data_IF_251326139955
#
_entry.id   IF_251326139955
#
_cell.length_a   1.000
_cell.length_b   1.000
_cell.length_c   1.000
_cell.angle_alpha   90.00
_cell.angle_beta   90.00
_cell.angle_gamma   90.00
#
_symmetry.space_group_name_H-M   'P 1'
#
loop_
_entity.id
_entity.type
_entity.pdbx_description
1 polymer ?
#
# COMPACT_ATOMS: atom_id res chain seq x y z
N UNK A 1 18.33 9.40 3.58
CA UNK A 1 17.45 9.53 4.94
C UNK A 1 17.03 10.57 5.59
N UNK A 2 15.68 10.72 5.70
CA UNK A 2 15.23 11.97 6.06
C UNK A 2 14.87 12.08 7.61
N UNK A 3 15.54 12.79 8.15
CA UNK A 3 15.52 13.32 9.66
C UNK A 3 14.36 14.04 9.95
N UNK A 4 13.66 13.65 11.55
CA UNK A 4 12.54 15.24 11.66
C UNK A 4 11.36 14.65 11.61
N UNK A 5 10.83 14.23 12.62
CA UNK A 5 8.91 13.88 13.01
C UNK A 5 8.63 13.20 12.14
N UNK A 6 8.45 11.64 12.88
CA UNK A 6 7.22 10.60 12.43
C UNK A 6 6.87 10.52 10.86
N UNK A 7 7.22 10.90 9.81
CA UNK A 7 7.11 10.79 8.34
C UNK A 7 8.20 10.61 7.54
N UNK A 8 7.88 9.13 6.48
CA UNK A 8 8.57 8.64 5.69
C UNK A 8 8.17 9.30 4.74
N UNK A 9 9.11 9.86 3.88
CA UNK A 9 8.31 10.31 2.75
C UNK A 9 9.69 9.93 1.85
N UNK A 10 8.94 9.22 0.10
CA UNK A 10 9.78 8.50 -0.61
C UNK A 10 9.12 8.37 -1.86
N UNK A 11 9.48 8.58 -3.07
CA UNK A 11 9.30 8.53 -4.67
C UNK A 11 8.61 7.41 -4.67
N UNK A 12 7.55 6.99 -5.63
CA UNK A 12 6.93 5.37 -6.36
C UNK A 12 6.33 5.78 -7.62
N UNK A 13 6.41 4.97 -8.57
CA UNK A 13 5.46 4.63 -9.40
C UNK A 13 4.96 3.81 -9.63
N UNK A 14 3.61 3.79 -9.25
CA UNK A 14 2.22 2.32 -9.04
C UNK A 14 2.46 1.51 -10.00
N UNK A 15 2.23 2.51 -11.51
CA UNK A 15 2.58 1.15 -12.97
C UNK A 15 3.79 1.45 -13.84
N UNK A 16 4.02 0.97 -14.68
CA UNK A 16 4.91 0.94 -15.58
C UNK A 16 4.66 2.13 -16.66
N UNK A 17 5.75 2.76 -16.73
CA UNK A 17 5.04 4.51 -17.55
C UNK A 17 3.92 5.21 -17.06
N UNK A 18 3.69 4.89 -15.32
CA UNK A 18 3.15 5.78 -14.56
C UNK A 18 3.23 7.09 -14.16
N UNK A 19 3.05 8.16 -13.34
CA UNK A 19 3.19 9.15 -12.88
C UNK A 19 4.31 8.87 -11.55
N UNK A 20 5.03 9.54 -11.34
CA UNK A 20 6.00 9.48 -10.47
C UNK A 20 5.28 9.96 -8.87
N UNK A 21 4.66 9.93 -8.04
CA UNK A 21 4.41 10.11 -6.80
C UNK A 21 4.95 10.14 -5.63
N UNK A 22 4.77 11.49 -4.82
CA UNK A 22 5.69 11.01 -3.52
C UNK A 22 4.49 10.54 -2.45
N UNK A 23 4.83 9.48 -1.87
CA UNK A 23 4.54 8.75 -0.75
C UNK A 23 4.89 9.13 0.25
N UNK A 24 4.03 9.24 1.31
CA UNK A 24 4.45 10.11 2.67
C UNK A 24 3.90 9.01 3.70
N UNK A 25 4.19 8.53 4.82
CA UNK A 25 3.89 7.46 5.93
C UNK A 25 4.26 7.82 7.19
N UNK A 26 3.40 8.23 7.66
CA UNK A 26 3.10 8.84 9.28
C UNK A 26 2.64 8.52 10.38
N UNK A 27 3.32 8.22 11.87
CA UNK A 27 2.69 7.39 12.07
C UNK A 27 2.84 8.08 13.90
N UNK A 28 1.80 8.61 14.46
CA UNK A 28 1.55 9.66 15.50
C UNK A 28 1.99 8.78 17.19
N UNK A 29 3.01 8.21 17.97
CA UNK A 29 3.22 7.24 18.58
C UNK A 29 3.78 7.84 19.80
N UNK A 30 4.10 9.22 19.82
CA UNK A 30 4.83 9.70 21.28
C UNK A 30 3.82 10.81 21.74
N UNK A 31 3.48 10.83 23.12
CA UNK A 31 2.64 11.36 23.66
C UNK A 31 1.07 11.52 23.35
N UNK A 32 0.97 10.27 22.95
CA UNK A 32 -0.85 10.80 21.87
C UNK A 32 -1.12 8.85 23.47
N UNK A 33 -2.39 9.59 23.31
CA UNK A 33 -3.50 8.06 23.97
C UNK A 33 -3.80 7.11 23.02
N UNK A 34 -4.33 7.70 21.84
CA UNK A 34 -4.48 6.81 20.56
C UNK A 34 -3.63 7.33 19.47
N UNK A 35 -2.78 6.56 18.89
CA UNK A 35 -1.67 6.74 17.68
C UNK A 35 -2.25 6.34 16.46
N UNK A 36 -2.18 6.91 15.55
CA UNK A 36 -2.83 6.71 14.13
C UNK A 36 -1.62 6.64 13.26
N UNK A 37 -2.30 5.31 12.06
CA UNK A 37 -1.29 5.49 10.89
C UNK A 37 -1.38 6.80 9.96
N UNK A 38 -1.26 7.50 9.12
CA UNK A 38 -1.77 8.11 7.99
C UNK A 38 -0.91 7.98 6.55
N UNK A 39 -1.02 7.62 5.72
CA UNK A 39 -0.49 7.36 4.35
C UNK A 39 -0.96 8.35 3.78
N UNK A 40 -0.37 9.42 2.58
CA UNK A 40 -0.35 9.91 1.86
C UNK A 40 0.07 10.32 0.38
N UNK A 41 -0.70 9.88 -0.38
CA UNK A 41 -0.04 10.51 -2.02
C UNK A 41 -0.24 11.41 -2.17
N UNK A 42 0.96 12.04 -2.90
CA UNK A 42 1.12 13.75 -3.14
C UNK A 42 0.50 14.99 -2.80
N UNK A 43 1.05 14.82 -1.57
CA UNK A 43 0.46 15.31 0.17
C UNK A 43 -1.49 15.44 0.64
N UNK A 44 -1.60 14.03 -0.17
CA UNK A 44 -3.49 13.99 -0.36
C UNK A 44 -3.20 13.19 0.59
N UNK A 45 -4.41 12.73 1.42
CA UNK A 45 -4.89 11.71 2.72
C UNK A 45 -5.05 10.64 1.86
N UNK A 46 -4.93 9.47 1.57
CA UNK A 46 -5.46 8.35 1.06
C UNK A 46 -6.19 7.13 2.42
N UNK A 47 -5.44 7.17 3.03
CA UNK A 47 -5.14 6.37 4.11
C UNK A 47 -5.47 6.74 5.85
N UNK A 48 -6.05 6.26 6.73
CA UNK A 48 -5.79 6.55 8.30
C UNK A 48 -6.76 5.54 8.88
N UNK A 49 -6.02 5.27 9.97
CA UNK A 49 -6.07 3.84 10.97
C UNK A 49 -6.00 4.72 12.10
N UNK A 50 -7.05 4.99 12.82
CA UNK A 50 -6.99 4.97 14.48
C UNK A 50 -7.07 3.85 15.08
N UNK A 51 -6.95 4.02 16.37
CA UNK A 51 -6.80 3.10 17.16
C UNK A 51 -5.29 2.14 16.95
N UNK A 52 -4.75 2.43 16.90
CA UNK A 52 -3.67 1.82 15.71
C UNK A 52 -2.72 0.81 16.64
N UNK A 53 -3.14 0.59 17.99
CA UNK A 53 -2.77 0.13 19.26
C UNK A 53 -3.10 -1.25 19.39
N UNK A 54 -4.93 -1.32 18.49
CA UNK A 54 -5.50 -2.45 18.18
C UNK A 54 -5.20 -3.15 16.57
N UNK A 55 -4.90 -2.32 15.57
CA UNK A 55 -4.97 -2.32 14.26
C UNK A 55 -3.54 -2.10 14.24
N UNK A 56 -2.37 -2.75 14.47
CA UNK A 56 -1.03 -2.35 14.34
C UNK A 56 -0.97 -2.99 13.52
N UNK A 57 -1.38 -3.93 12.81
CA UNK A 57 -1.35 -5.57 11.72
C UNK A 57 -2.54 -5.00 10.34
N UNK A 58 -2.47 -4.84 9.59
CA UNK A 58 -3.59 -4.98 8.39
C UNK A 58 -3.41 -4.12 6.91
N UNK A 59 -4.40 -4.53 6.24
CA UNK A 59 -4.47 -3.73 5.06
C UNK A 59 -5.92 -3.08 4.36
N UNK A 60 -5.42 -2.00 3.58
CA UNK A 60 -6.32 -1.67 3.35
C UNK A 60 -6.11 -0.97 1.84
N UNK A 61 -7.38 -0.85 1.19
CA UNK A 61 -7.17 -0.81 -0.57
C UNK A 61 -7.20 0.71 -1.09
N UNK A 62 -6.79 1.74 -1.51
CA UNK A 62 -6.77 2.66 -1.61
C UNK A 62 -6.46 2.91 -3.72
N UNK A 63 -6.96 4.59 -3.84
CA UNK A 63 -7.25 4.22 -5.42
C UNK A 63 -6.00 5.34 -5.60
N UNK A 64 -4.87 5.07 -6.77
CA UNK A 64 -4.01 6.01 -6.99
C UNK A 64 -4.34 6.08 -8.76
N UNK A 65 -4.27 7.15 -9.20
CA UNK A 65 -4.45 7.41 -10.22
C UNK A 65 -5.63 6.73 -11.18
N UNK A 66 -6.86 6.39 -10.23
CA UNK A 66 -7.56 5.46 -11.00
C UNK A 66 -7.47 3.78 -10.77
N UNK A 67 -5.92 3.61 -10.34
CA UNK A 67 -5.55 2.15 -10.45
C UNK A 67 -5.84 1.60 -8.93
N UNK A 68 -5.95 0.32 -8.18
CA UNK A 68 -6.31 -0.21 -7.09
C UNK A 68 -4.70 -0.33 -6.75
N UNK A 69 -4.40 -0.25 -5.73
CA UNK A 69 -3.51 -0.44 -4.49
C UNK A 69 -3.80 -0.75 -3.17
N UNK A 70 -3.26 -1.99 -3.07
CA UNK A 70 -3.51 -2.98 -1.54
C UNK A 70 -2.42 -1.93 -0.96
N UNK A 71 -2.59 -1.58 0.60
CA UNK A 71 -1.35 -1.51 1.13
C UNK A 71 -1.66 -2.14 2.41
N UNK A 72 -0.84 -3.03 2.61
CA UNK A 72 -0.22 -3.42 3.79
C UNK A 72 0.80 -2.88 5.12
N UNK A 73 0.34 -3.17 6.36
CA UNK A 73 1.11 -2.46 7.25
C UNK A 73 1.84 -4.01 8.62
N UNK A 74 2.50 -3.67 8.88
CA UNK A 74 3.18 -3.55 10.01
C UNK A 74 3.57 -3.17 11.14
N UNK A 75 3.26 -2.39 12.25
CA UNK A 75 3.84 -1.36 12.86
C UNK A 75 3.81 -1.66 14.40
N UNK A 76 4.11 -2.97 14.74
CA UNK A 76 4.22 -3.12 16.49
C UNK A 76 5.54 -3.12 16.30
N UNK A 77 6.12 -2.87 15.51
CA UNK A 77 7.79 -2.75 16.42
C UNK A 77 7.71 -1.22 16.57
N UNK A 78 7.37 -0.09 15.99
CA UNK A 78 7.23 0.97 16.29
C UNK A 78 6.29 1.39 17.51
N UNK A 79 5.61 0.60 17.66
CA UNK A 79 4.24 1.00 18.84
C UNK A 79 5.14 0.07 20.26
N UNK A 80 5.20 -0.73 20.26
CA UNK A 80 6.04 -2.00 21.35
C UNK A 80 6.97 -1.98 21.46
N UNK A 81 8.55 -1.70 20.65
CA UNK A 81 9.53 -1.41 20.66
C UNK A 81 10.28 -1.24 21.36
N UNK A 82 11.57 -1.34 22.13
CA UNK A 82 11.89 -0.81 23.17
C UNK A 82 13.11 0.21 23.10
N UNK A 83 13.76 0.26 21.80
CA UNK A 83 15.02 1.27 21.80
C UNK A 83 14.80 1.62 20.34
N UNK A 84 14.56 0.37 19.25
CA UNK A 84 14.88 0.92 17.65
C UNK A 84 13.63 -0.07 16.89
N UNK A 85 12.54 1.15 17.01
CA UNK A 85 11.29 0.39 16.13
C UNK A 85 11.38 -0.03 14.78
N UNK A 86 10.81 -0.60 14.43
CA UNK A 86 10.94 -0.56 12.82
C UNK A 86 9.41 -1.20 12.20
N UNK A 87 9.31 -0.76 10.91
CA UNK A 87 7.80 -1.01 10.37
C UNK A 87 7.90 -1.62 9.19
N UNK A 88 7.02 -2.14 8.51
CA UNK A 88 7.40 -2.79 7.33
C UNK A 88 5.96 -2.50 6.78
N UNK A 89 5.92 -1.59 5.41
CA UNK A 89 4.48 -1.40 4.46
C UNK A 89 4.79 -2.65 3.14
N UNK A 90 3.47 -2.87 3.04
CA UNK A 90 3.88 -3.01 1.33
C UNK A 90 2.46 -2.35 0.56
N UNK A 91 3.10 -2.36 -0.62
CA UNK A 91 2.08 -1.64 -1.74
C UNK A 91 1.77 -2.12 -3.19
N UNK A 92 1.04 -2.74 -3.30
CA UNK A 92 1.17 -3.94 -4.50
C UNK A 92 -0.21 -3.79 -5.11
N UNK A 93 0.31 -3.43 -6.59
CA UNK A 93 -1.11 -3.64 -7.33
C UNK A 93 -1.91 -4.82 -7.60
N UNK A 94 -3.49 -4.92 -7.51
CA UNK A 94 -3.46 -6.74 -8.21
C UNK A 94 -3.73 -6.52 -9.88
N UNK A 95 -3.05 -7.01 -10.25
CA UNK A 95 -3.43 -7.54 -11.63
C UNK A 95 -4.36 -8.07 -11.17
N UNK A 96 -5.40 -8.22 -11.84
CA UNK A 96 -6.41 -9.58 -11.70
C UNK A 96 -5.84 -10.34 -12.64
N UNK A 97 -6.20 -11.87 -11.19
CA UNK A 97 -5.32 -12.82 -11.93
C UNK A 97 -6.21 -13.92 -12.80
N UNK A 98 -7.59 -13.47 -13.00
CA UNK A 98 -8.18 -13.56 -14.43
C UNK A 98 -7.29 -13.01 -15.65
N UNK A 99 -5.90 -12.13 -15.79
CA UNK A 99 -5.90 -11.97 -16.71
C UNK A 99 -4.19 -12.98 -16.82
N UNK A 100 -3.96 -12.94 -16.02
CA UNK A 100 -2.37 -14.48 -15.58
C UNK A 100 -3.21 -15.49 -16.29
N UNK A 101 -4.56 -15.90 -16.28
CA UNK A 101 -5.17 -17.57 -16.60
C UNK A 101 -5.66 -17.16 -18.03
N UNK A 102 -5.93 -16.09 -18.03
CA UNK A 102 -6.45 -15.65 -19.36
C UNK A 102 -5.49 -15.51 -21.05
N UNK A 103 -3.88 -15.23 -20.72
CA UNK A 103 -3.25 -15.18 -21.46
C UNK A 103 -2.34 -16.53 -21.61
N UNK A 104 -2.66 -18.02 -20.67
CA UNK A 104 -2.12 -19.07 -20.70
C UNK A 104 -3.15 -19.98 -21.39
N UNK A 105 -4.78 -19.57 -21.28
CA UNK A 105 -5.99 -20.55 -21.88
C UNK A 105 -5.81 -20.44 -23.73
N UNK A 106 -5.08 -20.29 -24.10
CA UNK A 106 -5.17 -21.52 -25.48
C UNK A 106 -5.59 -22.67 -25.06
N UNK A 107 -7.12 -22.97 -25.33
CA UNK A 107 -7.47 -24.77 -24.96
C UNK A 107 -7.94 -24.86 -23.55
N UNK A 108 -9.18 -25.10 -23.70
CA UNK A 108 -10.33 -26.24 -22.17
C UNK A 108 -10.12 -25.75 -20.93
N UNK A 109 -11.53 -25.52 -20.89
CA UNK A 109 -12.55 -26.29 -19.83
C UNK A 109 -12.60 -25.06 -18.61
N UNK A 110 -13.42 -24.79 -18.15
CA UNK A 110 -14.56 -24.54 -17.13
C UNK A 110 -13.89 -24.58 -15.66
N UNK A 111 -13.63 -23.62 -15.25
CA UNK A 111 -13.91 -22.64 -13.53
C UNK A 111 -14.26 -21.66 -13.32
N UNK A 112 -15.11 -21.17 -12.82
CA UNK A 112 -15.06 -19.42 -13.06
C UNK A 112 -14.60 -19.76 -11.29
N UNK A 113 -14.53 -18.30 -11.03
CA UNK A 113 -14.45 -17.73 -10.00
C UNK A 113 -14.97 -16.00 -9.82
N UNK A 114 -16.09 -15.71 -9.40
CA UNK A 114 -16.82 -15.52 -8.42
C UNK A 114 -16.52 -13.78 -9.15
N UNK A 115 -17.97 -13.02 -9.79
CA UNK A 115 -18.36 -12.35 -10.42
C UNK A 115 -17.60 -11.03 -8.95
N UNK A 116 -17.14 -10.00 -9.99
CA UNK A 116 -17.03 -8.47 -9.25
C UNK A 116 -17.80 -7.70 -10.23
N UNK A 117 -18.99 -7.57 -10.68
CA UNK A 117 -19.60 -6.87 -11.66
C UNK A 117 -18.98 -4.98 -11.28
N UNK A 118 -18.05 -4.99 -12.37
CA UNK A 118 -18.75 -3.63 -13.08
C UNK A 118 -17.82 -3.18 -13.75
N UNK A 119 -17.79 -3.28 -15.12
CA UNK A 119 -17.07 -2.84 -15.85
C UNK A 119 -16.14 -1.66 -16.35
N UNK A 120 -15.36 -1.27 -16.57
CA UNK A 120 -14.54 -0.27 -16.79
C UNK A 120 -14.11 -1.22 -18.11
N UNK A 121 -14.63 -0.25 -19.38
CA UNK A 121 -13.82 -0.48 -20.51
C UNK A 121 -12.53 1.06 -20.39
N UNK A 122 -11.22 0.39 -20.03
CA UNK A 122 -10.16 1.33 -20.27
C UNK A 122 -8.89 0.63 -20.63
N UNK A 123 -7.96 1.34 -21.40
CA UNK A 123 -7.11 1.12 -23.21
C UNK A 123 -5.75 1.07 -22.44
N UNK A 124 -5.19 0.34 -23.06
CA UNK A 124 -3.74 0.08 -22.92
C UNK A 124 -3.21 -0.41 -21.71
N UNK A 125 -2.77 -2.02 -21.69
CA UNK A 125 -1.61 -2.22 -20.57
C UNK A 125 -1.04 -2.00 -20.68
N UNK A 126 -0.25 -1.63 -19.50
CA UNK A 126 1.40 -1.44 -19.28
C UNK A 126 1.64 -2.44 -18.19
N UNK A 127 2.15 -3.55 -18.33
CA UNK A 127 3.39 -3.71 -17.72
C UNK A 127 3.00 -4.82 -16.54
N UNK A 128 4.21 -5.38 -15.99
CA UNK A 128 4.04 -6.38 -14.80
C UNK A 128 3.56 -5.94 -13.41
N UNK A 129 2.53 -6.45 -12.83
CA UNK A 129 2.04 -6.23 -11.10
C UNK A 129 3.19 -5.57 -10.62
N UNK A 130 2.75 -4.23 -10.20
CA UNK A 130 3.71 -3.26 -9.04
C UNK A 130 3.54 -4.34 -7.51
N UNK A 131 4.78 -4.03 -7.21
CA UNK A 131 4.64 -4.67 -5.67
C UNK A 131 5.85 -3.77 -5.01
N UNK A 132 5.77 -2.80 -3.83
CA UNK A 132 7.03 -2.28 -3.39
C UNK A 132 6.82 -2.32 -1.90
N UNK A 133 7.78 -3.05 -1.54
CA UNK A 133 7.92 -3.02 0.51
C UNK A 133 8.82 -2.01 1.01
N UNK A 134 8.67 -0.89 1.79
CA UNK A 134 9.42 -0.16 2.91
C UNK A 134 9.78 -0.72 4.12
N UNK A 135 10.87 -0.65 4.41
CA UNK A 135 11.36 -0.43 6.28
C UNK A 135 11.44 0.69 6.15
N UNK A 136 11.31 0.80 7.55
CA UNK A 136 10.70 2.01 8.18
C UNK A 136 11.51 2.18 9.67
N UNK A 137 12.48 2.64 9.52
CA UNK A 137 13.35 3.03 10.90
C UNK A 137 13.13 3.50 12.13
N UNK A 138 12.62 3.66 13.20
CA UNK A 138 12.86 5.18 14.26
C UNK A 138 14.29 5.07 14.75
N UNK A 139 14.68 6.21 13.89
CA UNK A 139 15.91 6.85 14.77
C UNK A 139 15.51 7.96 15.81
N UNK A 140 16.42 7.66 17.00
CA UNK A 140 16.43 9.37 17.47
C UNK A 140 16.58 10.58 17.26
#
# INVERSE_FOLDING_TARGET
HIFGKRVYGTKVQFCDNGQIHELSIECDTVGVDDPCLVIRVDSKMVMKVKHLRWKFRGNYRILVDGLPVEVFWDVHNWLFGTTFGSAVFMFQTCLSAEKLWASQTFSDSSITPWSCSQSFIESKLPGLGFSLVLYAWKNE
#
